data_IF_027967539649
#
_entry.id   IF_027967539649
#
_cell.length_a   1.000
_cell.length_b   1.000
_cell.length_c   1.000
_cell.angle_alpha   90.00
_cell.angle_beta   90.00
_cell.angle_gamma   90.00
#
_symmetry.space_group_name_H-M   'P 1'
#
loop_
_entity.id
_entity.type
_entity.pdbx_description
1 polymer ?
#
# COMPACT_ATOMS: atom_id res chain seq x y z
N UNK A 1 4.48 -1.36 13.83
CA UNK A 1 5.41 -2.07 15.10
C UNK A 1 5.01 -3.33 14.66
N UNK A 2 6.62 -3.80 14.94
CA UNK A 2 6.62 -5.32 14.46
C UNK A 2 7.39 -6.02 15.38
N UNK A 3 7.26 -7.03 15.31
CA UNK A 3 8.24 -8.17 16.41
C UNK A 3 9.20 -8.36 15.22
N UNK A 4 10.46 -8.59 14.83
CA UNK A 4 11.22 -9.10 14.05
C UNK A 4 12.26 -9.81 14.97
N UNK A 5 13.12 -11.15 14.95
CA UNK A 5 13.85 -12.06 15.62
C UNK A 5 14.60 -12.21 14.90
N UNK A 6 16.36 -12.09 14.56
CA UNK A 6 16.91 -12.58 13.78
C UNK A 6 18.13 -13.34 14.92
N UNK A 7 18.26 -14.18 14.31
CA UNK A 7 19.38 -14.83 14.63
C UNK A 7 20.97 -14.83 13.47
N UNK A 8 22.05 -15.04 13.81
CA UNK A 8 22.85 -15.25 12.49
C UNK A 8 24.15 -15.49 13.36
N UNK A 9 24.63 -16.83 12.72
CA UNK A 9 26.18 -17.58 13.30
C UNK A 9 26.37 -17.98 12.10
N UNK A 10 27.56 -18.42 12.26
CA UNK A 10 28.08 -19.50 11.12
C UNK A 10 27.53 -20.34 10.51
N UNK A 11 26.88 -21.52 11.23
CA UNK A 11 26.06 -22.23 10.64
C UNK A 11 24.63 -22.14 9.73
N UNK A 12 24.23 -21.02 9.70
CA UNK A 12 22.54 -20.33 8.92
C UNK A 12 22.42 -18.96 10.01
N UNK A 13 21.20 -19.02 9.54
CA UNK A 13 20.46 -17.37 9.52
C UNK A 13 18.87 -17.72 10.25
N UNK A 14 18.48 -17.25 11.02
CA UNK A 14 17.07 -17.90 11.39
C UNK A 14 15.91 -16.37 11.53
N UNK A 15 15.01 -16.25 11.00
CA UNK A 15 14.01 -14.92 11.09
C UNK A 15 12.87 -15.43 11.24
N UNK A 16 12.46 -14.71 12.30
CA UNK A 16 11.01 -14.59 12.87
C UNK A 16 10.42 -13.50 12.52
N UNK A 17 8.80 -12.92 12.17
CA UNK A 17 8.31 -11.52 12.07
C UNK A 17 7.20 -11.97 12.22
N UNK A 18 6.46 -11.08 12.96
CA UNK A 18 4.73 -11.38 13.01
C UNK A 18 3.98 -10.69 11.95
N UNK A 19 2.94 -10.57 11.54
CA UNK A 19 2.13 -10.39 10.35
C UNK A 19 1.22 -9.39 10.83
N UNK A 20 1.05 -8.41 12.02
CA UNK A 20 0.56 -7.58 12.42
C UNK A 20 0.64 -6.15 12.12
N UNK A 21 -0.10 -5.59 11.05
CA UNK A 21 -0.13 -4.07 11.03
C UNK A 21 -0.79 -3.17 11.50
N UNK A 22 -0.23 -1.66 12.33
CA UNK A 22 -1.47 -1.12 13.12
C UNK A 22 -1.09 0.11 12.22
N UNK A 23 -2.19 1.02 11.48
CA UNK A 23 -2.16 2.16 11.38
C UNK A 23 -3.53 2.49 11.89
N UNK A 24 -2.74 4.31 12.30
CA UNK A 24 -3.47 5.53 13.24
C UNK A 24 -4.26 6.27 12.50
N UNK A 25 -5.34 6.88 12.79
CA UNK A 25 -5.60 7.81 12.04
C UNK A 25 -6.27 8.43 12.97
N UNK A 26 -6.07 10.01 13.11
CA UNK A 26 -6.62 10.78 14.31
C UNK A 26 -5.46 12.08 14.43
N UNK A 27 -5.93 12.28 15.48
CA UNK A 27 -4.87 13.86 16.17
C UNK A 27 -3.42 13.65 16.39
N UNK A 28 -2.45 13.94 16.02
CA UNK A 28 -1.04 13.53 16.62
C UNK A 28 -0.36 13.26 17.58
N UNK A 29 -1.03 14.54 18.64
CA UNK A 29 -0.71 14.44 19.79
C UNK A 29 -1.39 13.01 20.25
N UNK A 30 -2.61 12.87 20.28
CA UNK A 30 -3.27 11.71 20.82
C UNK A 30 -2.82 10.07 20.14
N UNK A 31 -2.04 10.01 18.65
CA UNK A 31 -1.60 8.86 18.26
C UNK A 31 -0.31 8.79 19.22
N UNK A 32 0.52 9.85 19.25
CA UNK A 32 2.01 9.77 20.19
C UNK A 32 1.35 8.72 21.33
N UNK A 33 0.59 9.38 22.15
CA UNK A 33 0.36 9.23 23.69
C UNK A 33 -0.40 7.83 23.57
N UNK A 34 -1.25 7.41 22.52
CA UNK A 34 -1.52 5.94 22.59
C UNK A 34 -0.22 5.20 22.16
N UNK A 35 0.14 5.60 21.32
CA UNK A 35 1.87 4.23 20.85
C UNK A 35 2.49 4.00 22.16
N UNK A 36 2.95 5.12 22.90
CA UNK A 36 3.40 5.21 23.75
C UNK A 36 2.78 4.26 25.10
N UNK A 37 1.65 4.42 25.38
CA UNK A 37 0.77 3.60 26.34
C UNK A 37 0.80 2.32 25.87
N UNK A 38 0.73 1.68 24.51
CA UNK A 38 1.38 0.42 24.03
C UNK A 38 2.68 -0.12 24.01
N UNK A 39 3.35 0.83 23.66
CA UNK A 39 5.01 0.53 23.82
C UNK A 39 5.44 0.72 25.23
N UNK A 40 4.82 1.07 26.12
CA UNK A 40 5.07 0.53 27.80
C UNK A 40 4.22 -0.34 28.33
N UNK A 41 3.71 -1.06 27.45
CA UNK A 41 2.94 -2.24 27.47
C UNK A 41 1.35 -1.69 28.86
N UNK A 42 0.70 -0.94 28.81
CA UNK A 42 -0.12 -0.29 29.67
C UNK A 42 -1.32 -0.66 29.36
N UNK A 43 -1.25 -0.95 27.78
CA UNK A 43 -2.50 -1.73 26.80
C UNK A 43 -2.23 -3.26 26.60
N UNK A 44 -2.98 -4.02 27.32
CA UNK A 44 -2.22 -5.46 27.19
C UNK A 44 -3.23 -6.40 25.85
N UNK A 45 -4.39 -6.09 25.61
CA UNK A 45 -5.67 -6.76 25.18
C UNK A 45 -5.69 -5.71 23.62
N UNK A 46 -6.59 -6.69 22.55
CA UNK A 46 -6.87 -5.50 21.58
C UNK A 46 -8.06 -4.92 21.75
N UNK A 47 -8.98 -5.61 22.74
CA UNK A 47 -10.28 -4.44 23.06
C UNK A 47 -9.73 -3.77 23.98
N UNK A 48 -8.91 -3.31 24.73
CA UNK A 48 -8.51 -2.18 25.22
C UNK A 48 -7.52 -1.72 24.81
N UNK A 49 -7.05 -1.90 23.58
CA UNK A 49 -6.43 -0.85 22.26
C UNK A 49 -7.80 -0.39 21.87
N UNK A 50 -9.14 -1.29 21.62
CA UNK A 50 -9.72 -0.71 21.08
C UNK A 50 -10.54 0.76 21.49
N UNK A 51 -10.96 -0.03 22.96
CA UNK A 51 -11.20 0.86 23.99
C UNK A 51 -10.86 2.76 24.04
N UNK A 52 -9.13 2.20 24.40
CA UNK A 52 -8.52 3.85 24.24
C UNK A 52 -8.26 4.21 23.28
N UNK A 53 -8.22 3.89 21.87
CA UNK A 53 -8.43 4.73 20.98
C UNK A 53 -9.33 5.22 20.68
N UNK A 54 -10.71 4.62 21.41
CA UNK A 54 -11.74 5.46 20.55
C UNK A 54 -12.04 6.33 22.07
N UNK A 55 -11.59 6.52 22.78
CA UNK A 55 -11.19 7.45 24.14
C UNK A 55 -10.25 8.65 23.57
N UNK A 56 -9.64 8.65 22.44
CA UNK A 56 -8.80 9.53 22.44
C UNK A 56 -8.88 9.69 20.55
N UNK A 57 -10.25 9.50 20.51
CA UNK A 57 -10.92 9.85 18.82
C UNK A 57 -10.21 9.28 17.76
N UNK A 58 -9.16 8.44 17.79
CA UNK A 58 -7.79 7.55 16.74
C UNK A 58 -9.06 6.30 16.12
N UNK A 59 -9.21 6.34 14.98
CA UNK A 59 -9.34 5.02 13.82
C UNK A 59 -8.33 4.45 14.08
N UNK A 60 -8.53 2.88 14.45
CA UNK A 60 -7.58 2.11 14.25
C UNK A 60 -7.76 0.89 12.82
N UNK A 61 -6.58 1.19 12.16
CA UNK A 61 -6.73 -0.04 11.04
C UNK A 61 -5.30 -1.09 11.31
N UNK A 62 -5.67 -2.21 11.85
CA UNK A 62 -5.60 -3.50 12.12
C UNK A 62 -5.37 -4.59 11.13
N UNK A 63 -4.22 -4.63 10.72
CA UNK A 63 -4.35 -6.25 9.60
C UNK A 63 -3.23 -7.00 10.39
N UNK A 64 -3.85 -8.18 10.20
CA UNK A 64 -2.72 -9.33 10.63
C UNK A 64 -2.37 -10.40 9.64
N UNK A 65 -1.80 -9.61 8.31
CA UNK A 65 -1.52 -10.93 7.38
C UNK A 65 -0.51 -9.62 6.34
N UNK A 66 0.42 -8.92 7.29
CA UNK A 66 1.40 -8.43 6.54
C UNK A 66 3.09 -9.32 6.03
N UNK A 67 3.54 -9.23 5.54
CA UNK A 67 4.97 -9.82 5.29
C UNK A 67 5.70 -8.92 5.66
N UNK A 68 6.46 -9.43 6.75
CA UNK A 68 7.38 -8.86 7.09
C UNK A 68 9.40 -9.55 7.30
N UNK A 69 8.84 -10.90 7.47
CA UNK A 69 10.08 -11.46 6.73
C UNK A 69 9.96 -12.12 5.75
N UNK A 70 10.86 -12.38 4.50
CA UNK A 70 10.97 -12.53 2.84
C UNK A 70 12.36 -13.62 2.93
N UNK A 71 12.53 -14.16 1.99
CA UNK A 71 13.59 -15.20 1.67
C UNK A 71 13.39 -14.25 0.73
N UNK A 72 14.95 -14.28 -0.06
CA UNK A 72 15.87 -14.03 -1.13
C UNK A 72 16.90 -14.92 -1.59
N UNK A 73 16.58 -16.00 -1.55
CA UNK A 73 17.18 -17.38 -2.39
C UNK A 73 18.23 -17.68 -0.69
N UNK A 74 19.49 -17.13 -0.54
CA UNK A 74 20.50 -17.63 0.39
C UNK A 74 20.08 -16.35 1.69
N UNK A 75 19.56 -15.34 1.33
CA UNK A 75 19.38 -14.22 2.37
C UNK A 75 17.92 -14.10 3.03
N UNK A 76 17.76 -13.74 4.03
CA UNK A 76 16.57 -13.38 4.85
C UNK A 76 16.68 -12.09 4.93
N UNK A 77 15.71 -11.24 4.32
CA UNK A 77 14.95 -10.04 4.86
C UNK A 77 13.83 -10.14 5.74
N UNK A 78 14.60 -9.23 6.83
CA UNK A 78 13.36 -8.45 7.80
C UNK A 78 13.05 -7.54 7.61
N UNK A 79 11.79 -6.54 7.94
CA UNK A 79 11.61 -5.26 7.75
C UNK A 79 10.45 -4.93 8.45
N UNK A 80 10.64 -3.27 9.40
CA UNK A 80 9.63 -2.78 9.92
C UNK A 80 9.86 -1.53 9.08
N UNK A 81 8.62 -1.15 9.57
CA UNK A 81 7.97 0.48 8.46
C UNK A 81 7.45 1.00 9.82
N UNK A 82 8.06 2.42 9.79
CA UNK A 82 6.97 3.75 10.45
C UNK A 82 6.70 4.51 9.08
N UNK A 83 5.81 4.72 8.95
CA UNK A 83 4.40 6.16 7.98
C UNK A 83 3.77 6.79 8.73
N UNK A 84 4.70 7.68 8.22
CA UNK A 84 4.04 8.99 9.05
C UNK A 84 3.16 9.72 7.55
N UNK A 85 2.18 11.29 7.70
CA UNK A 85 2.22 12.06 7.06
C UNK A 85 2.96 12.39 5.48
N UNK A 86 4.12 12.25 6.02
CA UNK A 86 5.27 13.28 5.32
C UNK A 86 6.97 12.45 4.94
N UNK A 87 6.53 10.87 5.86
CA UNK A 87 7.81 9.85 5.37
C UNK A 87 7.30 8.74 5.41
N UNK A 88 8.24 7.86 4.95
CA UNK A 88 7.84 6.66 5.46
C UNK A 88 9.87 6.05 5.59
N UNK A 89 10.36 6.05 6.78
CA UNK A 89 11.33 5.41 7.67
C UNK A 89 11.08 3.55 7.62
N UNK A 90 11.93 2.80 7.56
CA UNK A 90 12.32 1.01 7.00
C UNK A 90 13.61 1.43 7.80
N UNK A 91 13.23 0.27 8.82
CA UNK A 91 14.60 -0.88 9.29
C UNK A 91 14.65 -1.92 8.80
N UNK A 92 15.42 -2.64 8.02
CA UNK A 92 15.67 -3.65 6.95
C UNK A 92 16.95 -4.37 7.77
N UNK A 93 16.78 -5.62 8.46
CA UNK A 93 18.09 -6.62 8.19
C UNK A 93 17.32 -7.72 7.52
N UNK A 94 19.05 -7.88 6.32
CA UNK A 94 19.28 -8.73 6.06
C UNK A 94 20.40 -9.71 6.76
N UNK A 95 20.13 -10.90 6.50
CA UNK A 95 21.10 -11.90 7.29
C UNK A 95 21.22 -13.28 6.54
N UNK A 96 22.51 -14.13 6.56
CA UNK A 96 23.10 -15.07 5.78
C UNK A 96 24.00 -15.80 6.85
N UNK A 97 24.41 -17.03 6.41
CA UNK A 97 25.38 -17.77 7.59
C UNK A 97 26.56 -16.60 7.04
N UNK A 98 26.80 -16.58 8.78
CA UNK A 98 28.75 -15.68 8.59
C UNK A 98 28.74 -14.10 8.56
N UNK A 99 26.88 -13.67 8.51
CA UNK A 99 26.99 -12.34 8.34
C UNK A 99 25.55 -11.51 8.50
N UNK A 100 25.36 -10.37 8.92
CA UNK A 100 24.32 -9.47 8.06
C UNK A 100 24.46 -7.95 7.87
N UNK A 101 23.48 -7.66 7.40
CA UNK A 101 23.56 -5.65 7.03
C UNK A 101 22.20 -5.69 7.85
N UNK A 102 22.54 -4.76 8.76
CA UNK A 102 20.85 -3.70 9.40
C UNK A 102 21.07 -2.59 8.65
N UNK A 103 20.00 -1.74 7.51
CA UNK A 103 19.91 -1.13 6.88
C UNK A 103 18.42 -0.27 7.08
N UNK A 104 18.65 1.40 7.42
CA UNK A 104 18.11 2.20 7.52
C UNK A 104 17.95 3.14 6.44
N UNK A 105 16.50 3.13 6.32
CA UNK A 105 15.90 3.59 4.98
C UNK A 105 14.91 5.05 5.37
N UNK A 106 14.88 5.66 4.18
CA UNK A 106 13.92 7.10 4.00
C UNK A 106 13.34 6.88 2.70
N UNK A 107 12.31 6.72 2.41
CA UNK A 107 11.62 6.18 1.14
C UNK A 107 12.47 5.25 0.97
N UNK A 108 13.05 5.22 -0.40
CA UNK A 108 14.21 4.51 -1.03
C UNK A 108 15.60 4.61 -0.88
N UNK A 109 16.01 5.87 0.11
CA UNK A 109 17.49 5.86 -0.08
C UNK A 109 18.06 5.49 1.33
N UNK A 110 18.93 4.79 1.08
CA UNK A 110 19.97 4.12 2.43
C UNK A 110 20.62 5.67 3.19
N UNK A 111 20.51 5.26 4.54
CA UNK A 111 20.46 6.42 5.60
C UNK A 111 21.58 5.73 6.01
N UNK A 112 21.82 4.52 6.39
CA UNK A 112 22.72 3.79 7.05
C UNK A 112 23.34 2.43 7.08
N UNK A 113 24.19 2.15 7.26
CA UNK A 113 24.70 0.27 6.90
C UNK A 113 25.30 0.01 8.27
N UNK A 114 24.56 -0.93 8.92
CA UNK A 114 25.88 -1.75 9.60
C UNK A 114 25.75 -2.86 9.53
N UNK A 115 27.17 -3.53 9.70
CA UNK A 115 27.32 -5.06 9.23
C UNK A 115 27.88 -5.73 10.47
N UNK A 116 27.51 -6.97 10.64
CA UNK A 116 28.16 -7.89 11.58
C UNK A 116 28.63 -8.92 11.65
N UNK A 117 28.89 -10.27 12.08
CA UNK A 117 29.13 -11.23 11.48
C UNK A 117 28.10 -12.55 12.43
N UNK A 118 27.99 -12.42 13.62
CA UNK A 118 27.23 -13.41 14.59
C UNK A 118 26.57 -12.69 15.45
N UNK A 119 25.07 -12.84 15.77
CA UNK A 119 23.84 -12.08 16.50
C UNK A 119 22.96 -12.27 17.02
N UNK A 120 22.24 -12.02 17.53
CA UNK A 120 20.46 -11.90 17.61
C UNK A 120 20.10 -10.77 17.60
N UNK A 121 19.63 -10.25 16.62
CA UNK A 121 18.98 -9.11 16.73
C UNK A 121 17.42 -9.36 16.58
N UNK A 122 17.13 -7.68 17.60
CA UNK A 122 15.39 -7.77 17.29
C UNK A 122 14.92 -6.48 17.39
N UNK A 123 14.32 -6.53 15.98
CA UNK A 123 13.25 -5.12 15.68
C UNK A 123 12.10 -5.11 16.45
N UNK A 124 11.38 -4.56 17.39
CA UNK A 124 10.18 -4.35 18.82
C UNK A 124 10.74 -2.92 19.05
N UNK A 125 9.06 -2.43 19.84
CA UNK A 125 9.39 -1.89 20.65
C UNK A 125 9.87 -2.61 22.09
N UNK A 126 9.43 -1.59 23.11
CA UNK A 126 10.02 -2.22 24.75
C UNK A 126 9.84 -3.32 24.87
N UNK A 127 8.40 -3.40 25.25
CA UNK A 127 7.98 -4.79 26.29
C UNK A 127 8.22 -5.60 25.20
N UNK A 128 8.22 -5.79 23.93
CA UNK A 128 8.07 -6.89 22.73
C UNK A 128 9.60 -7.72 23.00
N UNK A 129 10.59 -6.56 22.92
CA UNK A 129 11.87 -6.51 23.28
C UNK A 129 12.34 -7.29 24.83
N UNK A 130 11.72 -6.70 25.53
CA UNK A 130 11.94 -7.10 27.16
C UNK A 130 11.48 -8.88 27.04
N UNK A 131 10.69 -8.89 26.60
CA UNK A 131 9.89 -10.49 26.50
C UNK A 131 10.67 -11.18 25.71
N UNK A 132 11.35 -11.10 24.71
CA UNK A 132 12.31 -11.69 24.03
C UNK A 132 13.46 -12.01 24.58
N UNK A 133 13.92 -10.95 25.07
CA UNK A 133 15.35 -11.23 25.82
C UNK A 133 14.84 -12.18 27.08
N UNK A 134 14.11 -11.73 27.40
CA UNK A 134 13.58 -13.27 28.74
C UNK A 134 13.81 -14.82 28.62
N UNK A 135 12.98 -14.56 27.17
CA UNK A 135 13.38 -16.00 26.74
C UNK A 135 14.35 -16.25 26.47
N UNK A 136 15.03 -15.63 25.62
CA UNK A 136 16.32 -15.70 25.22
C UNK A 136 17.08 -16.02 26.38
N UNK A 137 17.37 -15.55 27.38
CA UNK A 137 18.32 -15.69 28.75
C UNK A 137 17.88 -16.63 29.16
N UNK A 138 16.65 -17.53 29.17
CA UNK A 138 15.72 -18.59 29.96
C UNK A 138 16.30 -19.78 29.03
N UNK A 139 16.39 -19.90 27.73
CA UNK A 139 16.59 -20.83 27.09
C UNK A 139 17.65 -21.03 25.94
N UNK A 140 18.19 -19.87 25.55
CA UNK A 140 19.45 -19.76 24.78
C UNK A 140 20.83 -20.72 25.45
N UNK A 141 21.34 -21.65 24.53
CA UNK A 141 22.55 -22.50 25.12
C UNK A 141 23.40 -21.81 23.92
N UNK A 142 24.81 -21.69 24.67
CA UNK A 142 26.37 -21.85 23.75
C UNK A 142 26.05 -23.24 22.60
N UNK A 143 25.40 -23.92 22.48
CA UNK A 143 25.27 -24.92 21.10
C UNK A 143 24.08 -25.20 20.39
N UNK A 144 23.07 -24.07 20.89
CA UNK A 144 21.94 -24.47 20.42
C UNK A 144 21.97 -24.35 18.80
N UNK A 145 21.44 -25.70 18.58
CA UNK A 145 21.51 -25.87 16.87
C UNK A 145 20.15 -25.13 16.04
N UNK A 146 20.20 -24.83 14.52
CA UNK A 146 19.29 -24.15 13.94
C UNK A 146 17.92 -24.32 14.21
N UNK A 147 17.52 -25.70 14.11
CA UNK A 147 16.48 -26.02 14.43
C UNK A 147 15.73 -25.77 15.68
N UNK A 148 16.42 -25.81 16.89
CA UNK A 148 16.35 -25.09 18.45
C UNK A 148 15.89 -23.64 18.36
N UNK A 149 16.95 -22.52 17.47
CA UNK A 149 16.66 -21.20 17.61
C UNK A 149 15.25 -21.33 16.48
N UNK A 150 15.20 -22.19 15.86
CA UNK A 150 13.75 -21.95 15.11
C UNK A 150 12.34 -22.32 16.49
N UNK A 151 12.58 -23.17 17.39
CA UNK A 151 11.38 -23.30 18.07
C UNK A 151 11.56 -22.19 19.12
N UNK A 152 12.40 -22.05 19.79
CA UNK A 152 13.01 -20.63 20.81
C UNK A 152 12.09 -19.74 19.90
N UNK A 153 12.27 -19.57 18.68
CA UNK A 153 11.52 -18.00 18.04
C UNK A 153 10.13 -18.42 18.01
N UNK A 154 9.59 -19.29 17.68
CA UNK A 154 8.44 -20.16 17.70
C UNK A 154 7.51 -19.52 19.17
N UNK A 155 8.21 -19.87 19.80
CA UNK A 155 8.02 -19.80 21.74
C UNK A 155 7.40 -18.44 21.93
N UNK A 156 8.78 -17.68 21.67
CA UNK A 156 8.74 -16.04 21.57
C UNK A 156 7.63 -15.34 20.85
N UNK A 157 7.54 -15.55 20.03
CA UNK A 157 6.16 -14.74 19.27
C UNK A 157 4.74 -15.38 19.78
N UNK A 158 4.75 -16.44 20.23
CA UNK A 158 3.41 -16.79 20.79
C UNK A 158 3.01 -16.54 21.69
N UNK A 159 4.38 -16.30 22.85
CA UNK A 159 3.76 -15.73 24.42
C UNK A 159 3.93 -14.20 24.32
N UNK A 160 4.62 -13.67 23.13
CA UNK A 160 4.31 -11.93 22.76
C UNK A 160 3.03 -11.70 22.62
N UNK A 161 2.39 -12.21 21.44
CA UNK A 161 0.79 -12.51 20.71
C UNK A 161 0.38 -12.02 21.94
N UNK A 162 -0.21 -13.17 23.08
CA UNK A 162 -0.80 -13.40 24.65
C UNK A 162 -0.37 -12.50 25.00
N UNK A 163 0.67 -11.31 25.42
CA UNK A 163 0.95 -10.74 25.97
C UNK A 163 1.00 -8.71 25.38
N UNK A 164 0.69 -8.54 24.42
CA UNK A 164 0.59 -7.56 23.71
C UNK A 164 -0.35 -7.38 22.56
N UNK A 165 -1.14 -6.52 22.57
CA UNK A 165 -1.80 -6.20 20.83
C UNK A 165 -1.15 -5.27 20.00
N UNK A 166 0.37 -5.57 20.38
CA UNK A 166 1.30 -4.84 18.89
C UNK A 166 1.42 -6.20 17.66
N UNK A 167 1.27 -7.59 18.45
CA UNK A 167 2.16 -8.40 17.63
C UNK A 167 0.70 -9.67 17.35
N UNK A 168 1.14 -9.85 16.07
CA UNK A 168 -0.44 -11.21 16.30
C UNK A 168 0.03 -12.03 16.56
N UNK A 169 -0.84 -13.04 16.46
CA UNK A 169 -0.54 -14.85 16.86
C UNK A 169 0.12 -15.17 15.30
N UNK A 170 -0.37 -14.65 14.25
CA UNK A 170 0.41 -14.81 13.04
C UNK A 170 1.86 -14.64 12.82
N UNK A 171 2.70 -15.49 12.45
CA UNK A 171 4.26 -15.11 12.42
C UNK A 171 4.45 -16.44 10.98
N UNK A 172 5.72 -15.84 10.58
CA UNK A 172 6.50 -16.31 9.50
C UNK A 172 7.48 -16.57 10.08
N UNK A 173 8.23 -17.95 9.89
CA UNK A 173 9.53 -18.35 10.39
C UNK A 173 10.98 -18.84 9.44
N UNK A 174 11.24 -18.33 9.07
CA UNK A 174 12.20 -18.68 7.91
C UNK A 174 13.91 -19.16 8.32
N UNK A 175 14.25 -20.39 7.72
CA UNK A 175 15.89 -20.66 7.99
C UNK A 175 16.67 -20.66 6.82
N UNK A 176 18.08 -20.21 6.80
CA UNK A 176 18.95 -20.28 5.05
C UNK A 176 20.18 -20.63 6.40
N UNK A 177 20.98 -21.75 5.39
CA UNK A 177 22.26 -22.49 6.09
C UNK A 177 23.11 -22.63 4.59
N UNK A 178 23.26 -21.50 3.81
CA UNK A 178 24.15 -21.60 3.09
C UNK A 178 25.58 -21.83 3.65
N UNK A 179 26.29 -22.65 2.77
CA UNK A 179 27.97 -22.55 3.42
C UNK A 179 29.03 -22.09 3.08
N UNK A 180 28.78 -19.95 3.66
CA UNK A 180 29.60 -19.38 3.48
C UNK A 180 30.91 -18.40 4.28
N UNK A 181 31.74 -18.42 4.09
CA UNK A 181 32.95 -17.42 4.79
C UNK A 181 32.66 -16.03 5.12
N UNK A 182 32.96 -15.35 5.91
CA UNK A 182 32.63 -13.97 6.33
C UNK A 182 32.29 -12.93 4.76
N UNK A 183 33.56 -13.23 3.93
CA UNK A 183 33.85 -12.42 3.13
C UNK A 183 32.40 -13.12 1.88
N UNK A 184 32.45 -13.82 1.80
CA UNK A 184 31.17 -14.39 1.02
C UNK A 184 30.30 -14.10 1.31
N UNK A 185 29.79 -13.89 2.39
CA UNK A 185 28.84 -13.47 3.07
C UNK A 185 28.14 -12.30 2.83
N UNK A 186 29.14 -11.24 2.90
CA UNK A 186 29.02 -9.90 3.12
C UNK A 186 29.42 -9.70 1.98
N UNK A 187 30.07 -9.92 0.74
CA UNK A 187 29.65 -9.90 -0.65
C UNK A 187 28.43 -9.91 -0.99
N UNK A 188 27.42 -11.50 -0.58
CA UNK A 188 26.20 -11.60 -1.16
C UNK A 188 25.24 -10.65 -0.20
N UNK A 189 25.38 -10.23 0.62
CA UNK A 189 24.50 -9.49 1.40
C UNK A 189 24.72 -8.10 0.68
N UNK A 190 25.29 -7.81 0.39
CA UNK A 190 26.05 -6.34 -0.28
C UNK A 190 24.88 -6.11 -1.53
N UNK A 191 25.08 -7.38 -2.62
CA UNK A 191 24.68 -7.38 -3.94
C UNK A 191 23.26 -7.25 -3.71
N UNK A 192 22.76 -8.67 -2.63
CA UNK A 192 21.39 -8.48 -2.76
C UNK A 192 20.81 -7.40 -2.45
N UNK A 193 21.01 -6.08 -0.87
CA UNK A 193 20.61 -5.53 -0.72
C UNK A 193 20.74 -4.45 -1.47
N UNK A 194 21.81 -4.19 -2.96
CA UNK A 194 21.51 -3.08 -3.36
C UNK A 194 20.37 -3.33 -4.47
N UNK A 195 20.31 -4.66 -5.01
CA UNK A 195 19.35 -5.23 -5.91
C UNK A 195 17.98 -4.84 -5.20
N UNK A 196 17.70 -5.55 -4.56
CA UNK A 196 16.34 -5.31 -3.12
C UNK A 196 16.13 -3.87 -2.96
N UNK A 197 16.76 -2.49 -2.94
CA UNK A 197 16.56 -1.60 -2.69
C UNK A 197 16.27 -0.69 -4.25
N UNK A 198 16.91 -1.06 -5.21
CA UNK A 198 16.54 -0.72 -6.61
C UNK A 198 14.83 -1.18 -6.84
N UNK A 199 14.80 -2.31 -6.70
CA UNK A 199 13.42 -2.99 -6.94
C UNK A 199 12.35 -2.12 -6.30
N UNK A 200 13.01 -1.85 -5.05
CA UNK A 200 12.18 -0.86 -3.84
C UNK A 200 11.71 0.51 -4.99
N UNK A 201 12.82 1.12 -5.26
CA UNK A 201 12.99 2.17 -6.22
C UNK A 201 11.84 2.07 -7.09
N UNK A 202 11.83 1.11 -7.98
CA UNK A 202 11.28 0.93 -9.19
C UNK A 202 9.67 0.99 -8.85
N UNK A 203 9.42 0.22 -7.79
CA UNK A 203 8.08 0.03 -7.35
C UNK A 203 7.42 1.29 -6.75
N UNK A 204 8.09 2.00 -6.35
CA UNK A 204 7.43 3.65 -6.05
C UNK A 204 7.54 4.83 -7.11
N UNK A 205 8.36 4.61 -7.96
CA UNK A 205 7.89 5.25 -9.59
C UNK A 205 6.49 4.57 -10.17
N UNK A 206 6.73 3.12 -10.16
CA UNK A 206 5.00 2.94 -10.92
C UNK A 206 4.31 3.38 -10.03
N UNK A 207 4.59 3.40 -8.85
CA UNK A 207 3.32 3.68 -7.96
C UNK A 207 3.10 5.42 -7.65
N UNK A 208 3.89 6.19 -7.90
CA UNK A 208 3.77 7.32 -8.33
C UNK A 208 2.81 7.78 -9.98
N UNK A 209 2.99 6.95 -10.73
CA UNK A 209 2.90 6.98 -12.07
C UNK A 209 1.44 6.64 -11.78
N UNK A 210 0.76 5.88 -11.77
CA UNK A 210 -0.14 5.12 -11.10
C UNK A 210 -1.02 6.33 -10.45
N UNK A 211 -0.85 6.95 -9.37
CA UNK A 211 -1.48 7.96 -8.76
C UNK A 211 -1.59 8.77 -9.11
N UNK A 212 -0.43 9.58 -10.25
CA UNK A 212 -0.96 10.64 -10.97
C UNK A 212 -2.11 9.90 -12.14
N UNK A 213 -1.74 8.60 -12.65
CA UNK A 213 -2.86 8.51 -13.54
C UNK A 213 -4.37 8.77 -13.00
N UNK A 214 -4.33 7.94 -11.45
CA UNK A 214 -6.13 7.89 -10.95
C UNK A 214 -6.36 9.73 -10.75
N UNK A 215 -5.09 10.27 -10.24
CA UNK A 215 -5.78 11.51 -9.84
C UNK A 215 -6.21 12.30 -11.32
N UNK A 216 -5.51 12.14 -12.82
CA UNK A 216 -6.32 12.47 -13.55
C UNK A 216 -7.39 12.41 -13.92
N UNK A 217 -7.67 10.85 -13.89
CA UNK A 217 -8.92 10.22 -14.22
C UNK A 217 -9.51 10.73 -13.01
N UNK A 218 -9.86 10.88 -11.81
CA UNK A 218 -10.60 11.66 -11.02
C UNK A 218 -11.13 12.97 -11.50
N UNK A 219 -9.68 14.05 -11.82
CA UNK A 219 -10.21 14.90 -11.89
C UNK A 219 -10.70 15.28 -13.41
N UNK A 220 -10.59 14.28 -14.66
CA UNK A 220 -11.69 14.07 -16.00
C UNK A 220 -12.71 13.66 -15.76
N UNK A 221 -12.83 12.72 -14.52
CA UNK A 221 -14.55 12.13 -14.09
C UNK A 221 -15.34 13.60 -13.44
N UNK A 222 -14.21 14.69 -12.95
CA UNK A 222 -15.45 15.52 -12.05
C UNK A 222 -15.86 16.49 -13.54
N UNK A 223 -14.88 16.49 -14.33
CA UNK A 223 -15.95 17.39 -15.40
C UNK A 223 -17.12 16.14 -16.76
N UNK A 224 -17.19 15.62 -16.47
CA UNK A 224 -18.32 14.55 -17.15
C UNK A 224 -20.08 14.94 -16.79
N UNK A 225 -20.65 15.44 -17.68
CA UNK A 225 -21.84 15.93 -18.08
C UNK A 225 -22.83 15.16 -17.15
N UNK A 226 -23.30 15.59 -15.87
CA UNK A 226 -24.36 14.84 -15.26
C UNK A 226 -25.97 15.56 -15.50
N UNK A 227 -25.79 16.31 -16.14
CA UNK A 227 -26.60 17.15 -16.12
C UNK A 227 -26.39 18.11 -17.25
N UNK A 228 -27.42 18.82 -17.83
CA UNK A 228 -27.36 20.04 -19.07
C UNK A 228 -27.11 20.54 -20.17
N UNK A 229 -27.18 20.96 -21.09
CA UNK A 229 -27.10 21.25 -22.50
C UNK A 229 -25.96 20.54 -22.66
N UNK A 230 -26.24 19.69 -23.96
CA UNK A 230 -25.05 19.14 -24.82
C UNK A 230 -24.80 19.84 -26.50
N UNK A 231 -26.04 20.11 -26.50
CA UNK A 231 -25.91 20.48 -28.14
C UNK A 231 -26.85 20.64 -29.02
N UNK A 232 -27.17 20.41 -30.02
CA UNK A 232 -28.40 20.42 -31.01
C UNK A 232 -28.35 19.17 -32.20
N UNK A 233 -29.38 19.01 -32.57
CA UNK A 233 -29.41 17.72 -33.81
C UNK A 233 -29.35 18.55 -35.03
N UNK A 234 -28.20 18.15 -35.84
CA UNK A 234 -27.57 18.86 -37.21
C UNK A 234 -28.56 18.22 -38.61
N UNK A 235 -28.59 16.81 -38.23
CA UNK A 235 -29.12 15.58 -39.67
C UNK A 235 -29.60 14.70 -38.89
N UNK A 236 -30.22 13.92 -38.90
CA UNK A 236 -30.75 12.72 -38.64
C UNK A 236 -30.60 11.60 -40.14
N UNK A 237 -30.10 10.24 -39.83
CA UNK A 237 -29.98 9.41 -40.42
C UNK A 237 -29.93 7.92 -40.53
N UNK A 238 -31.08 8.01 -40.43
CA UNK A 238 -31.31 6.45 -39.97
C UNK A 238 -31.67 6.43 -38.63
N UNK A 239 -30.60 5.81 -37.87
CA UNK A 239 -30.76 5.37 -36.59
C UNK A 239 -29.50 6.19 -35.96
N UNK A 240 -28.62 6.86 -36.47
CA UNK A 240 -27.44 7.40 -36.78
C UNK A 240 -28.12 9.59 -36.76
N UNK A 241 -27.43 10.07 -35.08
CA UNK A 241 -27.49 11.89 -35.00
C UNK A 241 -26.45 12.54 -35.13
N UNK A 242 -26.51 13.27 -36.01
CA UNK A 242 -25.21 14.02 -35.79
C UNK A 242 -25.70 15.54 -35.06
N UNK A 243 -24.76 15.34 -33.88
CA UNK A 243 -25.23 16.72 -32.79
C UNK A 243 -24.05 17.97 -32.93
N UNK A 244 -24.47 18.81 -32.85
CA UNK A 244 -23.59 19.83 -32.83
C UNK A 244 -23.19 20.23 -31.32
N UNK A 245 -21.73 20.24 -30.92
CA UNK A 245 -21.60 20.49 -29.21
C UNK A 245 -21.82 21.59 -29.19
N UNK A 246 -22.66 22.03 -28.11
CA UNK A 246 -22.14 23.48 -27.71
C UNK A 246 -21.39 24.28 -26.92
N UNK A 247 -21.49 25.44 -26.40
CA UNK A 247 -20.83 26.32 -25.68
C UNK A 247 -20.30 25.53 -24.65
N UNK A 248 -19.26 25.26 -24.20
CA UNK A 248 -18.76 24.47 -23.11
C UNK A 248 -18.46 23.07 -23.38
N UNK A 249 -19.14 22.60 -24.14
CA UNK A 249 -19.50 20.97 -23.82
C UNK A 249 -17.91 20.59 -24.87
N UNK A 250 -17.39 19.17 -24.85
CA UNK A 250 -16.38 18.54 -25.56
C UNK A 250 -16.77 17.28 -25.23
N UNK A 251 -16.31 16.32 -26.86
CA UNK A 251 -16.26 15.18 -26.58
C UNK A 251 -15.10 14.75 -26.18
N UNK A 252 -15.01 13.74 -25.14
CA UNK A 252 -13.40 12.63 -25.53
C UNK A 252 -14.05 11.19 -25.81
N UNK A 253 -12.67 10.53 -25.90
CA UNK A 253 -12.25 9.06 -25.90
C UNK A 253 -12.34 8.32 -24.00
N UNK A 254 -12.16 7.26 -24.38
CA UNK A 254 -12.49 6.08 -23.12
C UNK A 254 -10.69 6.53 -22.29
N UNK A 255 -10.02 7.22 -22.72
CA UNK A 255 -8.48 7.61 -22.37
C UNK A 255 -8.34 9.14 -22.67
N UNK A 256 -9.48 9.60 -22.08
CA UNK A 256 -9.42 11.58 -22.31
C UNK A 256 -8.80 11.78 -23.49
N UNK A 257 -8.46 11.73 -24.74
CA UNK A 257 -8.16 12.32 -25.39
C UNK A 257 -9.70 12.91 -26.27
N UNK A 258 -9.61 14.45 -26.58
CA UNK A 258 -10.38 15.15 -27.45
C UNK A 258 -10.46 15.05 -28.37
N UNK A 259 -11.90 14.16 -29.08
CA UNK A 259 -12.53 14.05 -30.09
C UNK A 259 -13.33 15.39 -30.67
N UNK A 260 -13.76 15.68 -30.22
CA UNK A 260 -14.56 16.70 -30.59
C UNK A 260 -14.79 18.22 -29.66
N UNK A 261 -14.69 19.31 -29.76
CA UNK A 261 -14.69 20.58 -29.12
C UNK A 261 -16.45 21.39 -28.99
N UNK A 262 -16.22 22.42 -28.83
CA UNK A 262 -17.43 23.17 -29.09
C UNK A 262 -17.92 23.94 -30.53
N UNK A 263 -18.76 23.78 -30.52
CA UNK A 263 -19.15 24.23 -32.09
C UNK A 263 -19.11 22.68 -32.96
N UNK A 264 -18.30 21.49 -33.06
CA UNK A 264 -17.57 20.47 -33.81
C UNK A 264 -19.17 19.47 -33.99
N UNK A 265 -19.23 18.44 -33.94
CA UNK A 265 -20.24 17.83 -34.44
C UNK A 265 -19.54 16.25 -34.11
N UNK A 266 -20.47 15.65 -33.50
CA UNK A 266 -20.57 14.04 -33.02
C UNK A 266 -21.90 13.03 -33.55
N UNK A 267 -21.20 12.07 -33.36
CA UNK A 267 -22.36 11.09 -34.04
C UNK A 267 -23.28 10.26 -32.63
N UNK A 268 -24.64 10.20 -32.20
CA UNK A 268 -25.16 9.38 -31.37
C UNK A 268 -25.84 8.38 -31.75
N UNK A 269 -26.28 7.46 -31.22
CA UNK A 269 -27.63 6.28 -32.02
C UNK A 269 -28.52 6.70 -31.16
N UNK A 270 -29.58 6.49 -31.95
CA UNK A 270 -30.71 6.53 -31.30
C UNK A 270 -31.68 5.43 -30.94
N UNK A 271 -32.16 5.22 -29.58
CA UNK A 271 -32.34 4.31 -28.68
C UNK A 271 -33.80 3.85 -29.24
N UNK A 272 -34.91 4.71 -29.63
CA UNK A 272 -35.81 4.29 -29.93
C UNK A 272 -36.33 5.30 -31.45
N UNK A 273 -37.23 4.69 -32.44
CA UNK A 273 -37.68 5.01 -33.43
C UNK A 273 -38.28 6.15 -33.71
N UNK A 274 -38.14 7.20 -33.04
CA UNK A 274 -39.03 8.65 -33.13
C UNK A 274 -38.02 9.50 -34.42
N UNK A 275 -39.32 10.12 -34.77
CA UNK A 275 -38.90 11.17 -35.62
C UNK A 275 -38.36 12.87 -35.28
N UNK A 276 -36.87 12.69 -35.31
CA UNK A 276 -36.03 14.12 -34.67
C UNK A 276 -36.34 15.12 -35.78
N UNK A 277 -36.43 16.09 -35.57
CA UNK A 277 -36.59 17.49 -35.82
C UNK A 277 -34.95 18.28 -35.82
N UNK A 278 -34.45 18.59 -36.83
CA UNK A 278 -33.28 19.62 -37.17
C UNK A 278 -33.48 21.02 -36.14
N UNK A 279 -32.52 20.69 -35.02
CA UNK A 279 -32.26 22.06 -34.23
C UNK A 279 -33.01 21.59 -32.62
N UNK A 280 -33.68 20.05 -32.79
CA UNK A 280 -34.38 19.41 -31.21
C UNK A 280 -32.52 19.61 -30.30
N UNK A 281 -32.78 19.78 -29.06
CA UNK A 281 -32.14 20.15 -28.36
C UNK A 281 -31.87 18.86 -27.21
N UNK A 282 -30.57 18.28 -27.29
CA UNK A 282 -29.82 17.24 -26.54
C UNK A 282 -29.61 17.51 -25.25
N UNK A 283 -30.18 17.19 -24.30
CA UNK A 283 -29.75 17.47 -23.10
C UNK A 283 -29.18 15.83 -22.14
N UNK A 284 -28.24 16.11 -21.24
CA UNK A 284 -28.20 15.51 -19.87
C UNK A 284 -29.09 15.39 -18.58
N UNK A 285 -30.12 14.49 -18.38
CA UNK A 285 -30.51 14.63 -17.14
C UNK A 285 -30.97 13.60 -16.79
N UNK A 286 -30.51 13.58 -15.22
CA UNK A 286 -30.09 12.21 -14.35
C UNK A 286 -29.80 11.30 -15.03
N UNK A 287 -28.53 11.57 -15.67
CA UNK A 287 -27.58 10.72 -16.04
C UNK A 287 -27.84 10.34 -17.82
N UNK A 288 -29.18 10.47 -17.89
CA UNK A 288 -29.77 10.30 -19.34
C UNK A 288 -29.62 10.79 -20.11
N UNK A 289 -28.80 10.27 -21.37
CA UNK A 289 -28.84 11.55 -22.84
C UNK A 289 -30.01 11.11 -23.40
N UNK A 290 -30.69 12.42 -23.82
CA UNK A 290 -32.14 12.31 -24.40
C UNK A 290 -32.79 13.88 -24.88
N UNK A 291 -33.09 14.04 -25.87
CA UNK A 291 -34.00 15.40 -26.79
C UNK A 291 -34.72 16.01 -25.35
N UNK A 292 -34.45 17.47 -25.62
CA UNK A 292 -35.45 17.48 -24.13
C UNK A 292 -36.92 17.84 -24.09
N UNK A 293 -37.53 17.60 -25.48
CA UNK A 293 -38.79 18.06 -25.81
C UNK A 293 -39.55 16.45 -25.76
N UNK A 294 -38.95 15.14 -25.78
CA UNK A 294 -39.91 14.27 -26.09
C UNK A 294 -39.30 13.34 -24.81
N UNK A 295 -38.14 13.29 -24.69
CA UNK A 295 -36.98 12.39 -23.50
C UNK A 295 -36.88 11.25 -24.68
N UNK A 296 -36.76 11.36 -26.06
CA UNK A 296 -35.93 10.50 -26.72
C UNK A 296 -34.79 10.13 -26.27
N UNK A 297 -34.48 9.02 -25.93
CA UNK A 297 -33.10 8.38 -25.38
C UNK A 297 -31.99 8.32 -26.59
N UNK A 298 -30.70 8.75 -26.28
CA UNK A 298 -29.88 8.68 -27.08
C UNK A 298 -29.17 8.42 -26.28
N UNK A 299 -27.68 7.43 -27.26
CA UNK A 299 -26.96 6.68 -26.76
C UNK A 299 -25.43 6.61 -27.69
N UNK A 300 -24.26 6.90 -26.94
CA UNK A 300 -22.99 7.22 -27.93
C UNK A 300 -21.95 6.35 -26.57
N UNK A 301 -20.75 5.73 -27.66
CA UNK A 301 -19.97 5.12 -27.11
C UNK A 301 -18.48 6.59 -26.59
N UNK A 302 -18.51 8.19 -26.62
CA UNK A 302 -17.92 9.06 -25.98
C UNK A 302 -17.83 9.61 -24.36
N UNK A 303 -17.35 10.22 -23.86
CA UNK A 303 -17.30 10.64 -22.81
C UNK A 303 -17.46 11.99 -23.16
N UNK A 304 -18.54 12.72 -22.43
CA UNK A 304 -19.40 13.84 -22.76
C UNK A 304 -18.90 14.83 -21.55
N UNK A 305 -17.88 15.77 -21.55
CA UNK A 305 -17.27 16.86 -20.40
C UNK A 305 -17.72 18.40 -21.11
N UNK A 306 -17.48 19.45 -19.72
CA UNK A 306 -17.56 20.75 -19.77
C UNK A 306 -15.69 20.33 -19.87
N UNK A 307 -16.11 21.88 -20.82
CA UNK A 307 -14.44 22.27 -21.46
C UNK A 307 -14.35 23.00 -20.26
N UNK A 308 -12.39 22.86 -20.40
CA UNK A 308 -12.15 23.76 -19.54
C UNK A 308 -11.96 25.16 -19.98
N UNK A 309 -12.90 25.95 -19.29
CA UNK A 309 -12.58 27.65 -19.01
C UNK A 309 -11.50 27.43 -18.17
#
# INVERSE_FOLDING_TARGET
>A
MSLIITYVGSKGCVMAGDKRSIGFLGDKEQRELLEEEMYTGKIKTTEELHKRAKELEINLKITDNVEKVRNLGEVLVGEVKLRTTLETRRKRIYGTSSGYHQVELTGSEIKNVKSGQSSIVIFGNKITKEIANKHLKKHWKSKTSLNEVGKIFRNIMEDVAQLTPTVSSQYDIFTVHPQLDHKQAMELLRTTMIADVKQLQKWREDLKQEMLEKSRDIQMASRILTQGEVGRVRKTEGDEVEVILSPGVEALNTKWELLAGPGETITMKLSDHTSLNRGDLVIIEDENLCIKKDKTGLSCDIILCKSDQ
#
